data_IF_622943183157
#
_entry.id   IF_622943183157
#
_cell.length_a   1.000
_cell.length_b   1.000
_cell.length_c   1.000
_cell.angle_alpha   90.00
_cell.angle_beta   90.00
_cell.angle_gamma   90.00
#
_symmetry.space_group_name_H-M   'P 1'
#
loop_
_entity.id
_entity.type
_entity.pdbx_description
1 polymer ?
#
# COMPACT_ATOMS: atom_id res chain seq x y z
N UNK A 1 11.71 -11.44 26.39
CA UNK A 1 10.91 -10.73 25.81
C UNK A 1 11.38 -9.69 24.42
N UNK A 2 11.01 -10.75 23.65
CA UNK A 2 11.27 -9.98 22.08
C UNK A 2 9.92 -8.81 22.05
N UNK A 3 10.62 -7.86 21.87
CA UNK A 3 9.11 -6.58 22.10
C UNK A 3 9.35 -6.60 20.59
N UNK A 4 7.49 -6.59 20.12
CA UNK A 4 7.29 -6.65 18.47
C UNK A 4 7.69 -5.48 18.81
N UNK A 5 8.83 -4.79 17.46
CA UNK A 5 8.01 -3.15 17.05
C UNK A 5 6.54 -3.45 16.52
N UNK A 6 6.12 -1.53 16.90
CA UNK A 6 5.26 -1.37 16.12
C UNK A 6 5.56 -0.82 15.14
N UNK A 7 4.88 -1.18 14.18
CA UNK A 7 4.88 -0.90 12.82
C UNK A 7 4.85 0.22 12.33
N UNK A 8 5.77 1.05 12.44
CA UNK A 8 5.40 2.36 12.11
C UNK A 8 4.73 2.86 10.71
N UNK A 9 4.46 4.44 10.69
CA UNK A 9 3.76 4.69 9.04
C UNK A 9 4.88 4.03 8.31
N UNK A 10 3.98 3.99 7.13
CA UNK A 10 5.38 3.65 5.76
C UNK A 10 6.27 4.81 5.71
N UNK A 11 7.19 4.56 5.45
CA UNK A 11 8.86 5.20 4.88
C UNK A 11 8.22 6.35 3.40
N UNK A 12 9.14 7.06 3.44
CA UNK A 12 9.36 7.62 2.42
C UNK A 12 9.89 7.16 0.99
N UNK A 13 10.63 6.12 1.14
CA UNK A 13 11.22 5.21 0.31
C UNK A 13 10.20 4.40 -0.08
N UNK A 14 9.61 3.63 0.75
CA UNK A 14 8.36 2.93 0.00
C UNK A 14 7.47 3.59 0.02
N UNK A 15 6.65 4.56 -0.18
CA UNK A 15 5.80 5.47 -0.96
C UNK A 15 6.61 5.36 -2.27
N UNK A 16 8.11 6.16 -2.48
CA UNK A 16 8.06 6.08 -3.53
C UNK A 16 8.46 4.96 -4.43
N UNK A 17 8.52 4.01 -4.09
CA UNK A 17 8.42 2.38 -4.70
C UNK A 17 7.41 2.16 -5.09
N UNK A 18 6.38 2.66 -4.29
CA UNK A 18 4.82 1.93 -4.03
C UNK A 18 4.29 2.73 -5.59
N UNK A 19 4.71 4.35 -6.04
CA UNK A 19 4.19 5.30 -7.09
C UNK A 19 5.00 5.05 -7.80
N UNK A 20 6.44 4.13 -8.06
CA UNK A 20 7.29 3.51 -9.35
C UNK A 20 6.70 2.19 -9.79
N UNK A 21 6.03 1.44 -9.04
CA UNK A 21 5.43 0.22 -9.31
C UNK A 21 4.11 0.49 -9.25
N UNK A 22 3.23 0.84 -8.88
CA UNK A 22 1.86 1.97 -9.54
C UNK A 22 1.81 1.86 -11.09
N UNK A 23 2.78 3.21 -11.38
CA UNK A 23 2.76 3.67 -12.35
C UNK A 23 3.29 2.94 -13.62
N UNK A 24 4.65 2.29 -13.50
CA UNK A 24 4.77 1.11 -14.01
C UNK A 24 3.34 -0.02 -14.56
N UNK A 25 2.83 -0.47 -13.59
CA UNK A 25 1.37 -1.41 -14.38
C UNK A 25 0.17 -0.30 -14.43
N UNK A 26 0.04 0.53 -14.23
CA UNK A 26 -1.47 1.31 -14.36
C UNK A 26 -1.32 2.72 -15.85
N UNK A 27 0.13 2.70 -16.04
CA UNK A 27 0.03 3.97 -16.32
C UNK A 27 -0.70 5.04 -16.20
N UNK A 28 -0.75 5.33 -15.00
CA UNK A 28 -1.71 6.60 -14.85
C UNK A 28 -0.89 7.03 -13.36
N UNK A 29 -0.08 8.21 -13.91
CA UNK A 29 0.46 9.00 -12.41
C UNK A 29 -0.10 9.52 -11.56
N UNK A 30 -1.09 10.00 -11.72
CA UNK A 30 -2.31 10.90 -10.75
C UNK A 30 -3.04 9.56 -9.85
N UNK A 31 -3.43 9.24 -10.38
CA UNK A 31 -3.90 7.70 -9.29
C UNK A 31 -2.70 6.99 -8.49
N UNK A 32 -1.86 6.94 -9.40
CA UNK A 32 -0.41 6.04 -8.66
C UNK A 32 -0.04 7.50 -7.41
N UNK A 33 0.21 8.19 -7.88
CA UNK A 33 0.48 9.69 -6.51
C UNK A 33 -0.66 9.27 -5.47
N UNK A 34 -2.27 9.68 -6.14
CA UNK A 34 -3.06 9.82 -4.60
C UNK A 34 -3.21 8.48 -3.52
N UNK A 35 -2.90 7.34 -4.38
CA UNK A 35 -2.87 6.12 -3.97
C UNK A 35 -1.44 5.75 -2.77
N UNK A 36 -0.23 6.68 -3.12
CA UNK A 36 0.82 6.41 -2.69
C UNK A 36 0.27 7.51 -1.11
N UNK A 37 -0.10 8.68 -1.55
CA UNK A 37 -0.55 9.63 -0.65
C UNK A 37 -1.64 9.19 0.53
N UNK A 38 -2.44 8.29 0.42
CA UNK A 38 -3.44 7.84 1.19
C UNK A 38 -2.65 6.89 1.47
N UNK A 39 -1.82 5.36 1.56
CA UNK A 39 -1.21 4.24 1.62
C UNK A 39 -0.43 5.27 2.97
N UNK A 40 0.41 6.11 3.14
CA UNK A 40 1.02 7.13 3.84
C UNK A 40 0.05 7.24 5.20
N UNK A 41 -1.12 6.89 4.81
CA UNK A 41 -2.01 7.62 6.00
C UNK A 41 -2.74 6.16 6.72
N UNK A 42 -2.94 5.14 5.82
CA UNK A 42 -4.40 3.95 5.99
C UNK A 42 -3.56 2.80 6.27
N UNK A 43 -2.26 2.75 6.16
CA UNK A 43 -1.40 1.66 6.54
C UNK A 43 0.21 1.79 6.94
N UNK A 44 0.49 1.37 7.63
CA UNK A 44 1.68 1.07 8.47
C UNK A 44 2.66 0.00 7.67
N UNK A 45 4.00 0.55 7.82
CA UNK A 45 5.25 -0.27 7.08
C UNK A 45 5.56 -1.72 6.42
N UNK A 46 4.94 -2.31 7.79
CA UNK A 46 4.79 -4.11 6.99
C UNK A 46 3.40 -4.33 6.03
N UNK A 47 2.50 -3.50 5.81
CA UNK A 47 1.53 -3.78 5.02
C UNK A 47 1.87 -2.74 3.64
N UNK A 48 2.55 -1.80 3.84
CA UNK A 48 3.03 -1.13 2.78
C UNK A 48 3.86 -2.18 2.19
N UNK A 49 5.06 -3.12 2.71
CA UNK A 49 5.86 -3.73 2.29
C UNK A 49 4.92 -4.69 1.52
N UNK A 50 4.27 -5.83 1.89
CA UNK A 50 2.95 -6.51 1.45
C UNK A 50 2.56 -5.89 0.09
N UNK A 51 2.04 -4.41 -0.16
CA UNK A 51 1.09 -3.97 -0.79
C UNK A 51 2.19 -4.29 -2.13
N UNK A 52 3.23 -3.10 -1.97
CA UNK A 52 4.60 -3.47 -2.68
C UNK A 52 4.74 -4.72 -3.36
N UNK A 53 4.99 -5.72 -2.41
CA UNK A 53 5.09 -6.79 -3.34
C UNK A 53 4.03 -7.50 -3.91
N UNK A 54 2.85 -7.63 -3.47
CA UNK A 54 2.00 -7.79 -4.51
C UNK A 54 1.91 -7.44 -5.70
N UNK A 55 2.15 -5.92 -5.57
CA UNK A 55 1.93 -5.10 -7.08
C UNK A 55 3.58 -5.83 -7.97
N UNK A 56 4.31 -6.59 -7.42
CA UNK A 56 5.61 -6.71 -8.17
C UNK A 56 5.25 -8.30 -8.51
N UNK A 57 4.03 -8.91 -8.12
CA UNK A 57 3.85 -10.43 -8.54
C UNK A 57 4.68 -11.50 -7.02
N UNK A 58 4.61 -10.53 -5.94
CA UNK A 58 5.31 -11.54 -4.84
C UNK A 58 3.77 -11.74 -4.43
N UNK A 59 4.02 -13.08 -4.17
CA UNK A 59 3.02 -14.45 -3.18
C UNK A 59 2.40 -13.52 -2.62
N UNK A 60 1.53 -14.47 -1.65
CA UNK A 60 0.29 -14.28 -0.57
C UNK A 60 0.52 -13.43 0.50
N UNK A 61 -0.20 -11.97 1.09
CA UNK A 61 0.80 -11.78 2.52
C UNK A 61 -0.05 -12.84 3.21
N UNK A 62 0.89 -12.44 4.95
CA UNK A 62 -0.29 -13.20 5.95
C UNK A 62 -1.55 -12.76 5.94
N UNK A 63 -2.25 -13.96 6.50
CA UNK A 63 -3.79 -13.79 6.26
C UNK A 63 -4.60 -12.62 7.35
N UNK A 64 -3.65 -11.98 8.39
CA UNK A 64 -4.06 -10.89 9.15
C UNK A 64 -3.74 -9.35 8.14
N UNK A 65 -2.64 -9.86 7.52
CA UNK A 65 -2.14 -8.59 6.62
C UNK A 65 -3.58 -8.48 4.83
N UNK A 66 -3.66 -9.50 5.03
CA UNK A 66 -4.44 -9.60 3.81
C UNK A 66 -6.00 -9.39 4.49
N UNK A 67 -6.45 -9.24 5.17
CA UNK A 67 -7.78 -8.69 6.21
C UNK A 67 -7.42 -7.06 5.46
N UNK A 68 -6.89 -6.63 6.23
CA UNK A 68 -6.49 -5.04 6.28
C UNK A 68 -6.07 -4.39 5.03
N UNK A 69 -5.43 -5.37 4.16
CA UNK A 69 -5.35 -5.07 2.45
C UNK A 69 -6.42 -4.82 1.68
N UNK A 70 -7.31 -5.81 1.69
CA UNK A 70 -9.13 -5.13 1.06
C UNK A 70 -9.51 -4.12 2.02
N UNK A 71 -9.17 -4.08 3.23
CA UNK A 71 -9.71 -2.72 3.50
C UNK A 71 -9.07 -1.25 3.13
N UNK A 72 -7.81 -1.06 3.10
CA UNK A 72 -7.06 -0.45 2.73
C UNK A 72 -7.48 -0.27 1.37
N UNK A 73 -7.96 -1.09 0.03
CA UNK A 73 -7.91 -1.29 -1.58
C UNK A 73 -9.36 -0.39 -1.38
N UNK A 74 -10.59 -0.78 -0.45
CA UNK A 74 -11.55 -0.19 -0.34
C UNK A 74 -11.56 1.56 0.08
N UNK A 75 -10.55 1.81 0.90
CA UNK A 75 -10.36 3.04 1.12
C UNK A 75 -10.08 4.12 0.30
N UNK A 76 -8.67 3.50 -0.09
CA UNK A 76 -8.14 4.08 -1.27
C UNK A 76 -8.87 4.13 -2.59
N UNK A 77 -9.71 3.32 -2.95
CA UNK A 77 -10.65 3.51 -3.95
C UNK A 77 -11.67 4.55 -3.61
N UNK A 78 -12.19 4.34 -2.24
CA UNK A 78 -13.09 6.05 -1.89
C UNK A 78 -12.58 7.13 -2.10
N UNK A 79 -11.32 7.31 -2.02
CA UNK A 79 -10.05 8.37 -1.53
C UNK A 79 -9.99 8.97 -3.30
N UNK A 80 -9.21 8.31 -3.97
CA UNK A 80 -8.58 7.99 -5.03
C UNK A 80 -9.19 7.98 -6.63
N UNK A 81 -10.56 6.78 -6.58
CA UNK A 81 -10.89 6.55 -7.29
C UNK A 81 -12.47 6.30 -7.28
N UNK A 82 -13.11 7.67 -6.50
CA UNK A 82 -14.72 7.36 -5.67
C UNK A 82 -15.67 6.89 -7.15
N UNK A 83 -15.08 6.73 -8.19
CA UNK A 83 -16.51 5.74 -9.12
C UNK A 83 -16.18 4.63 -9.51
N UNK A 84 -14.85 3.96 -8.65
CA UNK A 84 -15.07 2.68 -9.43
C UNK A 84 -15.45 1.73 -8.46
#
# INVERSE_FOLDING_TARGET
MTGTALAGAPTAAQKAEFTKVCVGISQDNALCTCKADAAMKLIDERMMGYVIAGMKGAGNAPQDVQKEWNDYVARSNQICKPNY
#
